data_IF_780649017566
#
_entry.id   IF_780649017566
#
_cell.length_a   1.000
_cell.length_b   1.000
_cell.length_c   1.000
_cell.angle_alpha   90.00
_cell.angle_beta   90.00
_cell.angle_gamma   90.00
#
_symmetry.space_group_name_H-M   'P 1'
#
loop_
_entity.id
_entity.type
_entity.pdbx_description
1 polymer ?
#
# COMPACT_ATOMS: atom_id res chain seq x y z
N UNK A 1 25.55 19.49 49.92
CA UNK A 1 24.29 18.69 49.73
C UNK A 1 24.18 17.68 48.51
N UNK A 2 24.40 16.22 48.18
CA UNK A 2 24.70 15.72 46.80
C UNK A 2 23.22 15.10 46.34
N UNK A 3 22.97 15.32 45.79
CA UNK A 3 21.34 15.17 45.18
C UNK A 3 21.65 13.97 44.34
N UNK A 4 23.02 13.07 44.34
CA UNK A 4 22.62 12.20 43.00
C UNK A 4 22.12 10.58 43.94
N UNK A 5 21.48 10.19 44.68
CA UNK A 5 20.88 8.99 45.04
C UNK A 5 19.31 9.35 44.68
N UNK A 6 19.25 9.62 43.84
CA UNK A 6 17.85 9.22 43.23
C UNK A 6 17.83 7.45 42.61
N UNK A 7 16.89 6.83 43.42
CA UNK A 7 17.31 5.34 43.02
C UNK A 7 16.61 5.68 41.57
N UNK A 8 17.53 5.05 40.57
CA UNK A 8 16.46 4.70 39.08
C UNK A 8 14.98 4.13 39.59
N UNK A 9 14.27 4.91 39.25
CA UNK A 9 12.44 4.15 39.01
C UNK A 9 12.68 2.94 38.28
N UNK A 10 12.82 2.08 39.61
CA UNK A 10 12.69 0.40 39.38
C UNK A 10 11.50 0.33 38.03
N UNK A 11 11.30 -0.24 37.21
CA UNK A 11 10.44 -0.35 35.84
C UNK A 11 8.84 -0.64 36.74
N UNK A 12 8.25 0.27 36.76
CA UNK A 12 6.45 0.46 36.88
C UNK A 12 5.52 -0.39 36.52
N UNK A 13 5.46 -1.64 36.54
CA UNK A 13 5.29 -2.35 36.22
C UNK A 13 3.69 -2.09 35.80
N UNK A 14 3.45 -1.59 34.59
CA UNK A 14 2.16 -1.39 34.40
C UNK A 14 1.12 -2.71 34.34
N UNK A 15 -0.26 -2.06 35.33
CA UNK A 15 -1.36 -2.96 35.62
C UNK A 15 -1.09 -4.21 34.39
N UNK A 16 -1.27 -5.32 35.16
CA UNK A 16 -1.70 -6.73 34.05
C UNK A 16 -3.02 -6.29 33.67
N UNK A 17 -4.28 -5.88 33.87
CA UNK A 17 -5.37 -5.62 33.37
C UNK A 17 -5.91 -4.94 32.04
N UNK A 18 -4.81 -4.29 31.75
CA UNK A 18 -4.80 -3.72 30.82
C UNK A 18 -4.52 -3.87 29.15
N UNK A 19 -3.87 -5.75 29.43
CA UNK A 19 -3.41 -6.33 28.67
C UNK A 19 -4.19 -6.77 27.74
N UNK A 20 -5.73 -6.40 28.10
CA UNK A 20 -6.51 -7.89 27.30
C UNK A 20 -7.79 -6.51 26.12
N UNK A 21 -7.29 -5.52 26.32
CA UNK A 21 -7.75 -4.81 25.10
C UNK A 21 -6.72 -4.51 23.88
N UNK A 22 -7.07 -5.06 22.69
CA UNK A 22 -5.68 -5.14 22.21
C UNK A 22 -4.74 -3.91 21.66
N UNK A 23 -3.84 -3.53 21.97
CA UNK A 23 -3.78 -2.12 21.48
C UNK A 23 -3.49 -1.86 20.14
N UNK A 24 -3.38 -2.83 18.97
CA UNK A 24 -3.84 -2.23 17.88
C UNK A 24 -5.29 -1.66 17.64
N UNK A 25 -6.26 -1.37 17.75
CA UNK A 25 -7.41 -1.25 17.82
C UNK A 25 -8.03 -0.49 18.83
N UNK A 26 -6.73 1.35 18.79
CA UNK A 26 -7.41 2.28 19.46
C UNK A 26 -7.60 3.35 18.66
N UNK A 27 -8.42 3.84 18.57
CA UNK A 27 -8.80 4.75 17.58
C UNK A 27 -8.37 5.77 17.24
N UNK A 28 -7.24 6.21 17.96
CA UNK A 28 -5.80 7.21 17.95
C UNK A 28 -5.02 6.51 16.98
N UNK A 29 -5.19 5.21 17.43
CA UNK A 29 -3.93 4.89 15.99
C UNK A 29 -4.79 5.15 14.39
N UNK A 30 -5.80 4.85 14.20
CA UNK A 30 -6.56 4.95 13.29
C UNK A 30 -6.29 6.22 12.37
N UNK A 31 -6.52 6.95 13.33
CA UNK A 31 -6.83 8.47 12.73
C UNK A 31 -5.41 8.98 12.22
N UNK A 32 -4.41 8.15 13.19
CA UNK A 32 -2.60 8.64 13.20
C UNK A 32 -1.92 8.11 11.27
N UNK A 33 -2.71 7.16 10.69
CA UNK A 33 -2.34 6.46 9.90
C UNK A 33 -3.55 6.62 8.67
N UNK A 34 -4.66 7.58 9.17
CA UNK A 34 -5.96 7.83 7.70
C UNK A 34 -5.49 7.99 6.12
N UNK A 35 -4.61 8.68 6.19
CA UNK A 35 -3.72 9.36 5.44
C UNK A 35 -3.29 7.77 4.47
N UNK A 36 -2.64 6.97 5.06
CA UNK A 36 -2.11 5.34 4.60
C UNK A 36 -3.05 4.78 4.24
N UNK A 37 -4.17 4.13 4.97
CA UNK A 37 -5.41 3.60 4.69
C UNK A 37 -5.99 4.63 3.66
N UNK A 38 -6.30 5.25 3.08
CA UNK A 38 -7.21 6.29 2.48
C UNK A 38 -6.36 6.28 0.93
N UNK A 39 -5.02 6.24 0.54
CA UNK A 39 -4.04 6.12 -0.47
C UNK A 39 -4.28 4.58 -0.73
N UNK A 40 -3.88 3.50 0.36
CA UNK A 40 -4.09 2.70 -0.22
C UNK A 40 -5.29 2.11 -0.98
N UNK A 41 -5.92 2.34 -0.10
CA UNK A 41 -7.79 2.19 -0.85
C UNK A 41 -7.85 2.99 -2.12
N UNK A 42 -7.41 4.08 -2.31
CA UNK A 42 -7.25 4.50 -3.49
C UNK A 42 -7.02 3.93 -4.64
N UNK A 43 -5.53 3.22 -4.21
CA UNK A 43 -4.62 2.83 -5.29
C UNK A 43 -5.64 1.22 -5.65
N UNK A 44 -5.91 0.53 -4.69
CA UNK A 44 -6.66 -0.51 -5.08
C UNK A 44 -7.77 -0.55 -5.99
N UNK A 45 -9.06 0.40 -5.56
CA UNK A 45 -10.01 0.99 -6.47
C UNK A 45 -9.27 1.29 -7.63
N UNK A 46 -8.51 1.89 -7.65
CA UNK A 46 -8.42 2.09 -9.15
C UNK A 46 -7.52 0.55 -10.21
N UNK A 47 -6.70 0.09 -9.22
CA UNK A 47 -6.46 -1.17 -10.02
C UNK A 47 -7.96 -2.00 -10.16
N UNK A 48 -8.66 -2.34 -9.11
CA UNK A 48 -9.99 -3.13 -9.57
C UNK A 48 -10.45 -2.79 -10.65
N UNK A 49 -10.77 -0.91 -11.04
CA UNK A 49 -11.36 -0.20 -11.64
C UNK A 49 -11.05 -1.09 -13.16
N UNK A 50 -9.35 -0.69 -12.79
CA UNK A 50 -8.58 -1.36 -14.65
C UNK A 50 -8.88 -2.75 -15.15
N UNK A 51 -8.52 -3.71 -13.59
CA UNK A 51 -8.92 -4.88 -13.92
C UNK A 51 -10.76 -5.41 -14.33
N UNK A 52 -11.53 -4.69 -13.50
CA UNK A 52 -13.16 -5.37 -14.31
C UNK A 52 -13.20 -4.43 -15.82
N UNK A 53 -12.54 -3.21 -16.08
CA UNK A 53 -12.95 -3.13 -17.30
C UNK A 53 -12.03 -3.73 -18.16
N UNK A 54 -10.67 -4.40 -18.06
CA UNK A 54 -10.44 -5.56 -18.97
C UNK A 54 -11.47 -6.81 -18.71
N UNK A 55 -11.61 -7.32 -17.85
CA UNK A 55 -12.74 -8.36 -17.71
C UNK A 55 -13.89 -8.63 -18.43
N UNK A 56 -14.82 -6.59 -18.79
CA UNK A 56 -16.31 -6.79 -19.41
C UNK A 56 -15.46 -6.83 -20.86
N UNK A 57 -13.96 -5.86 -21.18
CA UNK A 57 -13.92 -5.79 -22.87
C UNK A 57 -13.41 -7.23 -23.28
N UNK A 58 -12.80 -7.89 -22.72
CA UNK A 58 -12.00 -9.02 -23.46
C UNK A 58 -12.84 -10.56 -22.81
N UNK A 59 -12.52 -11.32 -23.98
CA UNK A 59 -12.97 -13.06 -23.67
C UNK A 59 -12.01 -13.13 -22.53
N UNK A 60 -12.75 -14.35 -21.51
CA UNK A 60 -12.06 -14.90 -19.93
C UNK A 60 -10.45 -15.25 -20.03
N UNK A 61 -10.02 -15.82 -21.70
CA UNK A 61 -8.76 -16.21 -21.67
C UNK A 61 -7.77 -15.28 -21.37
N UNK A 62 -8.19 -14.01 -22.23
CA UNK A 62 -7.08 -13.04 -22.32
C UNK A 62 -7.52 -11.59 -21.49
N UNK A 63 -8.85 -11.95 -21.07
CA UNK A 63 -9.09 -10.48 -19.81
C UNK A 63 -8.41 -10.79 -19.09
N UNK A 64 -7.79 -11.79 -18.24
CA UNK A 64 -6.48 -11.70 -17.15
C UNK A 64 -5.80 -11.13 -17.63
N UNK A 65 -4.94 -11.13 -18.82
CA UNK A 65 -3.30 -10.70 -19.34
C UNK A 65 -3.73 -9.61 -19.53
N UNK A 66 -4.88 -9.10 -20.19
CA UNK A 66 -5.05 -7.49 -20.45
C UNK A 66 -5.32 -7.13 -19.28
N UNK A 67 -6.32 -7.21 -18.09
CA UNK A 67 -6.58 -6.74 -16.75
C UNK A 67 -5.29 -6.94 -15.58
N UNK A 68 -4.45 -7.35 -16.20
CA UNK A 68 -2.79 -7.84 -15.39
C UNK A 68 -2.50 -6.74 -15.61
N UNK A 69 -2.31 -6.60 -17.22
CA UNK A 69 -1.00 -5.75 -18.09
C UNK A 69 -1.74 -3.79 -17.67
N UNK A 70 -2.90 -3.95 -17.54
CA UNK A 70 -2.89 -2.57 -17.39
C UNK A 70 -3.06 -1.79 -16.34
N UNK A 71 -3.29 -3.18 -14.83
CA UNK A 71 -2.83 -2.78 -13.54
C UNK A 71 -1.11 -2.81 -13.30
N UNK A 72 -0.46 -3.51 -14.22
CA UNK A 72 1.29 -3.45 -14.31
C UNK A 72 1.73 -2.01 -15.04
N UNK A 73 0.79 -1.47 -16.24
CA UNK A 73 1.37 -0.47 -16.66
C UNK A 73 1.08 1.24 -15.66
N UNK A 74 0.06 0.71 -14.93
CA UNK A 74 -0.45 1.90 -13.73
C UNK A 74 0.40 1.81 -12.45
N UNK A 75 0.66 0.61 -11.90
CA UNK A 75 1.08 0.72 -10.57
C UNK A 75 2.76 1.15 -10.31
N UNK A 76 3.70 1.30 -11.36
CA UNK A 76 4.79 1.83 -11.79
C UNK A 76 5.10 2.61 -11.76
N UNK A 77 3.80 4.07 -12.63
CA UNK A 77 3.93 5.32 -12.28
C UNK A 77 3.47 6.04 -10.86
N UNK A 78 2.60 4.99 -10.08
CA UNK A 78 2.27 5.55 -8.77
C UNK A 78 3.53 5.45 -7.93
N UNK A 79 4.27 4.18 -7.72
CA UNK A 79 5.31 4.06 -6.91
C UNK A 79 6.80 5.05 -7.64
N UNK A 80 6.89 5.87 -9.08
CA UNK A 80 7.76 6.64 -9.33
C UNK A 80 7.32 8.38 -8.60
N UNK A 81 5.72 8.33 -8.81
CA UNK A 81 5.20 10.01 -8.07
C UNK A 81 5.69 9.69 -6.42
N UNK A 82 5.01 8.26 -5.89
CA UNK A 82 6.13 8.21 -4.22
C UNK A 82 6.76 8.64 -4.20
N UNK A 83 7.94 8.37 -4.55
CA UNK A 83 9.34 8.68 -4.32
C UNK A 83 10.12 9.52 -4.86
N UNK A 84 9.61 10.17 -6.30
CA UNK A 84 9.89 11.35 -6.69
C UNK A 84 9.67 12.91 -5.80
N UNK A 85 11.40 13.63 -4.91
CA UNK A 85 10.98 14.25 -3.95
C UNK A 85 10.27 15.35 -4.70
N UNK A 86 10.46 15.92 -5.90
CA UNK A 86 9.87 17.30 -6.05
C UNK A 86 8.42 17.19 -6.38
N UNK A 87 7.92 16.40 -6.97
CA UNK A 87 6.38 16.33 -6.84
C UNK A 87 6.12 15.77 -5.77
N UNK A 88 6.56 15.15 -4.64
CA UNK A 88 6.29 14.97 -3.27
C UNK A 88 5.81 16.35 -2.60
N UNK A 89 7.02 17.11 -2.80
CA UNK A 89 6.67 18.92 -2.19
C UNK A 89 5.69 19.37 -2.97
N UNK A 90 5.45 19.49 -3.97
CA UNK A 90 4.44 19.87 -4.96
C UNK A 90 3.02 19.74 -4.17
N UNK A 91 3.04 18.21 -3.78
CA UNK A 91 1.48 17.90 -3.59
C UNK A 91 1.70 17.97 -1.94
N UNK A 92 2.63 18.64 -1.15
CA UNK A 92 2.63 18.83 -0.03
C UNK A 92 2.08 20.48 0.07
N UNK A 93 2.15 21.37 -1.28
CA UNK A 93 1.49 22.84 -1.41
C UNK A 93 0.08 22.74 -1.56
N UNK A 94 -0.45 21.85 -1.91
CA UNK A 94 -1.59 21.73 -2.65
C UNK A 94 -2.75 20.95 -1.30
N UNK A 95 -3.86 20.92 -1.78
CA UNK A 95 -4.93 20.46 -0.72
C UNK A 95 -4.93 19.07 -0.65
N UNK A 96 -4.39 18.42 -1.73
CA UNK A 96 -3.88 17.12 -1.61
C UNK A 96 -2.83 16.41 -0.65
N UNK A 97 -2.17 17.70 0.27
CA UNK A 97 -1.16 16.86 1.39
C UNK A 97 -2.00 15.82 2.12
N UNK A 98 -3.36 16.09 2.26
CA UNK A 98 -3.99 15.04 3.49
C UNK A 98 -4.16 13.52 3.15
N UNK A 99 -3.92 13.63 1.75
CA UNK A 99 -4.03 12.31 0.85
C UNK A 99 -2.68 11.40 0.98
N UNK A 100 -1.25 12.30 1.17
CA UNK A 100 -0.11 11.64 1.11
C UNK A 100 0.46 11.77 2.09
N UNK A 101 0.88 10.11 2.73
CA UNK A 101 1.41 10.13 3.97
C UNK A 101 2.76 10.16 4.06
N UNK A 102 3.42 11.31 3.44
CA UNK A 102 4.99 12.00 3.42
C UNK A 102 6.07 11.52 4.64
N UNK A 103 5.74 11.20 5.68
CA UNK A 103 6.56 10.27 6.83
C UNK A 103 6.96 8.71 6.39
N UNK A 104 5.74 8.08 5.14
CA UNK A 104 5.79 6.40 5.25
C UNK A 104 5.85 6.42 3.90
N UNK A 105 6.38 6.96 3.00
CA UNK A 105 6.29 7.18 1.34
C UNK A 105 7.42 5.63 1.43
N UNK A 106 8.42 5.38 2.09
CA UNK A 106 9.28 4.07 1.95
C UNK A 106 8.48 2.47 2.12
N UNK A 107 7.33 2.98 3.04
CA UNK A 107 6.41 1.65 3.33
C UNK A 107 5.41 1.39 2.19
N UNK A 108 4.81 2.51 1.92
CA UNK A 108 3.91 2.61 0.52
C UNK A 108 4.42 2.06 -0.62
N UNK A 109 6.23 2.76 -0.93
CA UNK A 109 6.60 2.08 -2.22
C UNK A 109 6.93 0.54 -2.38
N UNK A 110 7.09 -0.08 -0.75
CA UNK A 110 7.18 -1.71 -0.58
C UNK A 110 6.13 -2.26 -1.41
N UNK A 111 5.21 -1.53 -0.79
CA UNK A 111 3.84 -2.66 -0.96
C UNK A 111 3.23 -2.55 -1.99
N UNK A 112 3.51 -1.44 -2.80
CA UNK A 112 3.15 -1.26 -4.25
C UNK A 112 3.76 -2.13 -5.12
N UNK A 113 5.16 -2.24 -4.75
CA UNK A 113 6.53 -2.95 -5.50
C UNK A 113 6.13 -4.67 -5.21
N UNK A 114 5.71 -4.62 -4.22
CA UNK A 114 5.20 -6.06 -3.96
C UNK A 114 3.91 -6.68 -4.40
N UNK A 115 3.44 -5.90 -5.01
CA UNK A 115 1.97 -5.52 -5.94
C UNK A 115 2.28 -5.41 -7.44
N UNK A 116 3.11 -4.90 -7.24
CA UNK A 116 3.94 -4.91 -8.98
C UNK A 116 4.26 -6.46 -9.52
N UNK A 117 5.38 -6.95 -8.19
CA UNK A 117 5.53 -8.35 -8.66
C UNK A 117 4.72 -9.28 -8.67
N UNK A 118 3.99 -9.44 -7.78
CA UNK A 118 2.16 -10.58 -8.01
C UNK A 118 1.58 -10.14 -9.08
N UNK A 119 1.42 -9.25 -10.05
CA UNK A 119 0.40 -8.54 -10.80
C UNK A 119 1.54 -8.85 -12.19
N UNK A 120 3.06 -8.88 -12.30
CA UNK A 120 4.12 -9.06 -13.34
C UNK A 120 3.63 -10.66 -13.73
N UNK A 121 3.57 -11.63 -12.19
CA UNK A 121 3.63 -13.10 -12.13
C UNK A 121 2.71 -13.09 -12.82
N UNK A 122 1.81 -12.99 -12.72
CA UNK A 122 -0.04 -13.05 -12.91
C UNK A 122 0.04 -13.12 -14.03
N UNK A 123 0.78 -11.50 -15.06
CA UNK A 123 0.31 -11.62 -16.26
C UNK A 123 1.30 -11.85 -17.28
N UNK A 124 2.63 -12.57 -16.46
CA UNK A 124 3.32 -13.82 -17.15
C UNK A 124 2.63 -15.23 -17.06
N UNK A 125 1.74 -15.31 -16.09
CA UNK A 125 1.22 -17.07 -16.26
C UNK A 125 0.06 -17.05 -16.98
N UNK A 126 -0.78 -15.42 -17.11
CA UNK A 126 -1.56 -15.53 -18.34
C UNK A 126 -1.22 -15.53 -19.68
N UNK A 127 -0.23 -15.00 -19.90
CA UNK A 127 0.24 -15.26 -21.54
C UNK A 127 0.91 -16.38 -21.07
N UNK A 128 1.30 -17.40 -20.78
CA UNK A 128 1.67 -18.64 -20.65
C UNK A 128 0.59 -19.42 -20.85
N UNK A 129 -0.46 -19.56 -20.23
CA UNK A 129 -2.04 -20.77 -20.21
C UNK A 129 -2.04 -19.71 -21.47
N UNK A 130 -2.29 -18.63 -21.78
CA UNK A 130 -3.11 -18.72 -23.13
C UNK A 130 -2.09 -18.82 -24.90
N UNK A 131 -1.26 -18.77 -24.18
CA UNK A 131 -0.12 -19.84 -25.58
C UNK A 131 -0.57 -21.03 -25.22
N UNK A 132 -0.60 -21.63 -24.48
CA UNK A 132 -0.91 -22.82 -24.39
C UNK A 132 -2.06 -23.59 -24.87
N UNK A 133 -3.22 -22.93 -24.92
CA UNK A 133 -4.20 -22.90 -25.15
C UNK A 133 -4.62 -22.63 -27.28
N UNK A 134 -3.32 -21.60 -27.15
CA UNK A 134 -3.43 -21.40 -28.69
C UNK A 134 -2.31 -22.87 -29.44
N UNK A 135 -1.76 -23.49 -28.95
CA UNK A 135 -0.90 -24.35 -29.44
C UNK A 135 -1.37 -25.75 -29.22
N UNK A 136 -2.61 -26.23 -28.52
CA UNK A 136 -3.15 -27.32 -28.59
C UNK A 136 -4.52 -27.27 -29.10
#
# INVERSE_FOLDING_TARGET
SANWLKPQKLHQDKKPFEKFWPFWLSWKHIKNYWSYFIFLSVFFMINTVLFVEAAIRYRESISIARGAGACLNFSPVVVLILMYRHIATLIRSTRLSFLFPLDKFIKLHKIVGYTIIVLSLVHFLAHLANFSELYF
#
